data_IF_468513483868
#
_entry.id   IF_468513483868
#
_cell.length_a   1.000
_cell.length_b   1.000
_cell.length_c   1.000
_cell.angle_alpha   90.00
_cell.angle_beta   90.00
_cell.angle_gamma   90.00
#
_symmetry.space_group_name_H-M   'P 1'
#
loop_
_entity.id
_entity.type
_entity.pdbx_description
1 polymer ?
#
# COMPACT_ATOMS: atom_id res chain seq x y z
N UNK A 1 -7.78 -18.53 -25.90
CA UNK A 1 -6.75 -18.59 -24.55
C UNK A 1 -5.29 -18.76 -24.99
N UNK A 2 -4.33 -17.35 -24.96
CA UNK A 2 -3.32 -17.69 -25.58
C UNK A 2 -2.54 -18.73 -24.52
N UNK A 3 -2.14 -19.65 -25.30
CA UNK A 3 -1.52 -20.42 -25.01
C UNK A 3 0.12 -20.02 -24.54
N UNK A 4 0.73 -20.25 -23.31
CA UNK A 4 1.33 -19.17 -22.84
C UNK A 4 3.10 -19.79 -23.83
N UNK A 5 3.32 -19.16 -24.58
CA UNK A 5 4.38 -19.03 -25.76
C UNK A 5 5.61 -19.19 -25.40
N UNK A 6 5.84 -19.35 -24.13
CA UNK A 6 7.11 -20.24 -23.13
C UNK A 6 7.64 -21.12 -23.68
N UNK A 7 6.80 -21.62 -24.47
CA UNK A 7 6.57 -23.28 -24.65
C UNK A 7 6.99 -23.82 -25.92
N UNK A 8 6.63 -22.41 -26.91
CA UNK A 8 6.80 -22.76 -28.42
C UNK A 8 8.20 -22.34 -28.70
N UNK A 9 8.95 -21.92 -27.95
CA UNK A 9 10.08 -21.50 -28.02
C UNK A 9 11.30 -22.53 -27.76
N UNK A 10 12.42 -23.25 -28.45
CA UNK A 10 12.95 -24.45 -28.36
C UNK A 10 14.16 -24.45 -27.00
N UNK A 11 14.80 -22.99 -27.19
CA UNK A 11 15.47 -22.44 -26.74
C UNK A 11 15.05 -20.70 -25.88
N UNK A 12 15.68 -21.19 -24.86
CA UNK A 12 15.74 -19.52 -23.89
C UNK A 12 17.15 -19.48 -23.79
N UNK A 13 17.72 -18.56 -24.28
CA UNK A 13 19.43 -18.30 -23.86
C UNK A 13 19.49 -16.89 -23.03
N UNK A 14 20.23 -16.88 -21.53
CA UNK A 14 19.69 -15.50 -20.70
C UNK A 14 19.03 -15.52 -20.02
N UNK A 15 18.92 -14.84 -19.44
CA UNK A 15 18.22 -14.48 -18.15
C UNK A 15 16.85 -13.92 -18.35
N UNK A 16 16.02 -14.39 -17.24
CA UNK A 16 14.46 -14.10 -17.43
C UNK A 16 14.37 -12.68 -16.51
N UNK A 17 14.00 -11.51 -17.39
CA UNK A 17 13.82 -10.44 -16.95
C UNK A 17 12.18 -10.26 -16.71
N UNK A 18 11.46 -9.64 -15.72
CA UNK A 18 10.09 -9.38 -15.37
C UNK A 18 9.89 -8.07 -16.10
N UNK A 19 8.85 -8.31 -16.84
CA UNK A 19 8.10 -6.70 -17.76
C UNK A 19 7.00 -6.24 -16.90
N UNK A 20 7.31 -4.96 -16.40
CA UNK A 20 5.94 -4.57 -15.57
C UNK A 20 6.35 -3.89 -14.20
N UNK A 21 5.48 -3.09 -13.92
CA UNK A 21 5.86 -2.92 -12.04
C UNK A 21 5.65 -4.28 -11.55
N UNK A 22 6.32 -4.20 -10.47
CA UNK A 22 5.94 -5.71 -9.80
C UNK A 22 6.70 -5.77 -8.35
N UNK A 23 6.82 -4.06 -7.71
CA UNK A 23 7.16 -3.80 -6.72
C UNK A 23 5.94 -3.63 -5.53
N UNK A 24 6.45 -3.83 -4.31
CA UNK A 24 5.39 -3.96 -3.03
C UNK A 24 5.84 -2.89 -1.82
N UNK A 25 6.22 -1.57 -2.21
CA UNK A 25 6.88 -1.16 -1.52
C UNK A 25 5.69 -0.60 0.10
N UNK A 26 4.60 -0.06 -0.37
CA UNK A 26 3.75 0.28 0.86
C UNK A 26 3.68 -1.01 1.81
N UNK A 27 3.27 -2.40 1.51
CA UNK A 27 3.41 -3.49 2.64
C UNK A 27 4.20 -3.53 3.08
N UNK A 28 5.53 -3.57 2.14
CA UNK A 28 6.60 -3.64 2.95
C UNK A 28 6.53 -3.06 4.27
N UNK A 29 6.83 -1.57 3.88
CA UNK A 29 6.70 -0.66 4.83
C UNK A 29 6.00 -0.85 5.99
N UNK A 30 4.79 -1.44 5.55
CA UNK A 30 3.98 -1.22 7.08
C UNK A 30 3.96 -2.99 7.45
N UNK A 31 4.64 -3.50 6.65
CA UNK A 31 4.86 -4.95 7.15
C UNK A 31 5.30 -5.19 8.57
N UNK A 32 6.24 -4.68 9.15
CA UNK A 32 6.60 -4.90 10.50
C UNK A 32 6.09 -4.67 12.03
N UNK A 33 4.55 -5.01 11.54
CA UNK A 33 4.17 -5.32 12.32
C UNK A 33 2.55 -5.61 12.26
N UNK A 34 3.16 -6.53 12.05
CA UNK A 34 1.67 -8.20 11.59
C UNK A 34 0.69 -8.47 12.42
N UNK A 35 -0.37 -7.78 12.37
CA UNK A 35 -1.57 -8.38 13.37
C UNK A 35 -2.34 -9.85 12.97
N UNK A 36 -3.01 -10.08 14.00
CA UNK A 36 -3.97 -11.24 13.69
C UNK A 36 -5.12 -10.94 14.35
N UNK A 37 -6.45 -11.71 13.36
CA UNK A 37 -7.83 -11.14 14.07
C UNK A 37 -8.30 -13.02 14.08
N UNK A 38 -9.23 -13.35 14.77
CA UNK A 38 -9.92 -14.55 14.82
C UNK A 38 -11.53 -14.66 13.84
N UNK A 39 -12.03 -12.89 13.61
CA UNK A 39 -13.13 -12.53 13.18
C UNK A 39 -12.96 -11.30 11.62
N UNK A 40 -13.90 -11.50 11.07
CA UNK A 40 -13.84 -11.42 9.64
C UNK A 40 -14.21 -9.41 9.80
N UNK A 41 -14.91 -8.89 10.78
CA UNK A 41 -14.62 -7.55 10.85
C UNK A 41 -13.55 -7.24 12.70
N UNK A 42 -12.89 -6.47 12.28
CA UNK A 42 -11.83 -6.03 13.24
C UNK A 42 -11.89 -4.26 13.53
N UNK A 43 -11.58 -3.61 14.98
CA UNK A 43 -11.53 -2.70 14.84
C UNK A 43 -10.53 -1.87 14.50
N UNK A 44 -10.86 -0.53 14.56
CA UNK A 44 -9.37 0.08 13.72
C UNK A 44 -9.88 1.35 14.10
N UNK A 45 -8.05 2.05 14.43
CA UNK A 45 -8.37 3.74 14.91
C UNK A 45 -9.49 3.88 15.53
N UNK A 46 -8.92 3.62 17.03
CA UNK A 46 -9.54 4.17 18.21
C UNK A 46 -9.18 5.75 18.38
N UNK A 47 -10.18 5.87 18.88
CA UNK A 47 -9.57 7.92 18.96
C UNK A 47 -10.91 8.50 19.97
N UNK A 48 -10.33 9.48 20.83
CA UNK A 48 -11.15 10.45 21.86
C UNK A 48 -10.61 11.65 21.27
N UNK A 49 -11.76 12.64 21.56
CA UNK A 49 -11.44 14.10 21.56
C UNK A 49 -10.24 14.45 22.22
N UNK A 50 -9.34 15.53 22.10
CA UNK A 50 -8.54 15.95 23.35
C UNK A 50 -9.63 17.14 24.12
N UNK A 51 -9.21 17.32 24.81
CA UNK A 51 -9.67 18.18 26.29
C UNK A 51 -9.07 19.58 25.64
N UNK A 52 -9.90 20.78 25.67
CA UNK A 52 -9.94 21.82 24.97
C UNK A 52 -9.33 22.49 26.12
N UNK A 53 -8.07 22.90 26.24
CA UNK A 53 -7.54 23.98 27.20
C UNK A 53 -8.21 25.27 26.72
N UNK A 54 -8.86 26.06 28.03
CA UNK A 54 -9.24 27.39 27.84
C UNK A 54 -8.77 27.97 29.53
N UNK A 55 -8.71 28.88 29.79
CA UNK A 55 -8.67 29.59 30.65
C UNK A 55 -9.85 29.33 31.50
N UNK A 56 -10.30 28.76 32.94
CA UNK A 56 -10.73 29.03 33.69
C UNK A 56 -11.16 30.75 34.52
N UNK A 57 -12.82 30.81 33.80
CA UNK A 57 -13.67 31.92 34.51
C UNK A 57 -14.06 31.82 35.61
N UNK A 58 -13.94 31.28 36.84
CA UNK A 58 -14.72 30.57 37.90
C UNK A 58 -14.58 31.28 39.36
N UNK A 59 -15.35 32.44 39.23
CA UNK A 59 -15.87 33.20 40.43
C UNK A 59 -15.77 32.81 41.85
N UNK A 60 -15.22 33.27 42.93
CA UNK A 60 -15.49 32.91 44.27
C UNK A 60 -16.91 32.26 44.16
N UNK A 61 -17.74 33.15 44.29
CA UNK A 61 -19.21 32.43 44.25
C UNK A 61 -19.22 31.41 43.37
N UNK A 62 -18.98 30.96 42.27
CA UNK A 62 -18.86 30.32 41.66
C UNK A 62 -18.48 28.66 42.31
N UNK A 63 -17.69 29.18 42.61
CA UNK A 63 -16.62 28.11 43.27
C UNK A 63 -16.92 27.41 44.22
N UNK A 64 -17.72 27.68 45.04
CA UNK A 64 -19.08 27.20 46.34
C UNK A 64 -20.02 26.37 45.41
N UNK A 65 -20.23 26.07 44.18
CA UNK A 65 -20.93 25.02 43.52
C UNK A 65 -20.30 24.29 42.60
N UNK A 66 -19.88 23.14 42.57
CA UNK A 66 -19.13 22.01 42.11
C UNK A 66 -19.82 22.00 40.76
N UNK A 67 -19.03 22.23 39.40
CA UNK A 67 -19.67 22.43 37.77
C UNK A 67 -19.77 20.91 37.53
N UNK A 68 -20.86 21.08 36.66
CA UNK A 68 -21.26 19.75 35.73
C UNK A 68 -20.38 19.15 35.46
N UNK A 69 -20.32 17.45 35.87
CA UNK A 69 -19.08 16.44 34.81
C UNK A 69 -19.51 16.29 33.70
N UNK A 70 -18.19 16.92 33.12
CA UNK A 70 -18.24 16.12 31.42
C UNK A 70 -17.27 15.06 31.33
N UNK A 71 -17.66 14.39 30.38
CA UNK A 71 -16.88 13.02 29.55
C UNK A 71 -16.85 12.83 28.50
N UNK A 72 -15.36 12.42 28.34
CA UNK A 72 -14.77 12.03 26.38
C UNK A 72 -15.51 11.03 26.03
N UNK A 73 -15.75 11.02 25.04
CA UNK A 73 -16.76 10.38 24.30
C UNK A 73 -15.33 9.47 23.90
N UNK A 74 -15.52 7.80 23.43
CA UNK A 74 -13.96 7.13 22.44
C UNK A 74 -15.34 6.66 21.29
N UNK A 75 -14.59 7.04 19.79
CA UNK A 75 -14.90 6.30 18.80
C UNK A 75 -14.08 5.58 18.32
N UNK A 76 -15.03 4.81 17.50
CA UNK A 76 -13.79 3.68 16.87
C UNK A 76 -14.39 3.26 15.27
N UNK A 77 -13.77 3.49 14.60
CA UNK A 77 -13.80 2.75 12.74
C UNK A 77 -13.76 1.12 12.81
N UNK A 78 -13.97 0.49 12.06
CA UNK A 78 -14.03 -0.92 11.68
C UNK A 78 -13.78 -1.19 10.55
N UNK A 79 -12.78 -2.31 9.98
CA UNK A 79 -12.55 -3.04 8.78
C UNK A 79 -12.49 -4.13 8.68
N UNK A 80 -12.75 -5.02 7.58
CA UNK A 80 -12.82 -6.48 7.46
C UNK A 80 -11.79 -6.99 6.77
N UNK A 81 -11.48 -8.17 6.71
CA UNK A 81 -10.57 -9.03 5.80
C UNK A 81 -11.62 -9.37 5.01
N UNK A 82 -10.49 -9.39 3.73
CA UNK A 82 -11.05 -9.89 2.09
C UNK A 82 -9.98 -11.26 2.04
N UNK A 83 -10.57 -12.18 1.31
CA UNK A 83 -10.14 -13.47 0.79
C UNK A 83 -9.51 -13.01 -0.47
N UNK A 84 -7.78 -13.39 -0.53
CA UNK A 84 -7.21 -13.63 -1.94
C UNK A 84 -6.73 -14.95 -1.80
N UNK A 85 -7.14 -15.70 -3.29
CA UNK A 85 -7.03 -17.42 -3.49
C UNK A 85 -7.06 -16.85 -5.03
N UNK A 86 -5.96 -17.51 -5.25
CA UNK A 86 -5.38 -17.95 -6.74
C UNK A 86 -4.95 -19.73 -6.66
N UNK A 87 -5.41 -19.85 -8.31
CA UNK A 87 -4.75 -21.15 -8.50
C UNK A 87 -3.71 -21.92 -9.66
N UNK A 88 -2.85 -22.61 -9.44
CA UNK A 88 -1.91 -22.84 -9.68
C UNK A 88 -2.02 -24.45 -10.96
N UNK A 89 -1.96 -24.44 -12.35
CA UNK A 89 -2.10 -26.29 -12.55
C UNK A 89 -0.91 -25.92 -13.70
N UNK A 90 -0.81 -27.37 -13.73
CA UNK A 90 0.87 -27.27 -14.76
C UNK A 90 0.39 -28.73 -15.18
N UNK A 91 0.07 -29.04 -16.66
CA UNK A 91 0.27 -30.05 -17.17
C UNK A 91 1.28 -31.07 -17.05
N UNK A 92 1.43 -32.37 -17.19
CA UNK A 92 2.40 -32.94 -17.18
C UNK A 92 3.26 -33.02 -18.38
N UNK A 93 2.74 -32.64 -19.35
CA UNK A 93 3.20 -32.65 -20.57
C UNK A 93 4.22 -30.99 -20.66
N UNK A 94 4.01 -30.31 -20.01
CA UNK A 94 4.85 -28.71 -19.49
C UNK A 94 5.77 -29.22 -18.89
N UNK A 95 5.68 -29.68 -17.53
CA UNK A 95 6.48 -30.36 -16.79
C UNK A 95 7.34 -31.05 -17.81
N UNK A 96 7.45 -31.91 -18.39
CA UNK A 96 7.99 -32.66 -19.02
C UNK A 96 8.72 -31.93 -20.06
N UNK A 97 8.41 -30.79 -20.55
CA UNK A 97 9.17 -29.84 -21.53
C UNK A 97 10.41 -29.17 -21.34
N UNK A 98 11.79 -29.48 -20.87
CA UNK A 98 12.55 -29.25 -20.13
C UNK A 98 13.60 -28.32 -21.07
N UNK A 99 13.03 -28.39 -22.48
CA UNK A 99 13.72 -27.45 -23.57
C UNK A 99 15.31 -28.13 -23.66
N UNK A 100 16.08 -29.44 -23.05
CA UNK A 100 17.08 -29.53 -23.07
C UNK A 100 17.00 -31.06 -24.31
N UNK A 101 17.65 -31.38 -25.12
CA UNK A 101 18.27 -32.36 -26.21
C UNK A 101 18.92 -33.06 -25.42
N UNK A 102 18.62 -35.17 -25.25
CA UNK A 102 19.58 -35.28 -24.35
C UNK A 102 21.23 -35.55 -25.36
N UNK A 103 22.10 -35.82 -24.81
CA UNK A 103 23.50 -35.60 -25.79
C UNK A 103 23.80 -34.28 -26.30
N UNK A 104 23.64 -33.77 -26.35
CA UNK A 104 23.98 -31.74 -26.68
C UNK A 104 24.02 -31.20 -25.67
N UNK A 105 24.40 -31.45 -24.44
CA UNK A 105 24.57 -30.17 -23.22
C UNK A 105 25.05 -29.10 -24.67
N UNK A 106 24.84 -27.45 -24.92
CA UNK A 106 25.13 -26.94 -23.89
C UNK A 106 25.53 -26.33 -22.54
N UNK A 107 26.29 -26.97 -22.24
CA UNK A 107 26.59 -26.23 -20.55
C UNK A 107 25.85 -24.62 -20.70
N UNK A 108 25.40 -24.73 -19.56
CA UNK A 108 25.16 -23.43 -18.67
C UNK A 108 24.26 -22.98 -19.61
N UNK A 109 22.94 -23.62 -19.80
CA UNK A 109 21.41 -22.97 -20.44
C UNK A 109 20.39 -22.58 -19.27
N UNK A 110 20.81 -21.58 -18.19
CA UNK A 110 19.82 -21.88 -16.74
C UNK A 110 18.23 -20.88 -17.23
N UNK A 111 18.21 -20.60 -18.55
CA UNK A 111 17.42 -20.07 -18.91
C UNK A 111 15.71 -20.09 -18.89
N UNK A 112 15.75 -21.82 -18.83
CA UNK A 112 14.44 -22.51 -18.72
C UNK A 112 14.29 -22.79 -17.31
N UNK A 113 12.88 -22.84 -16.26
CA UNK A 113 13.34 -22.86 -15.42
C UNK A 113 13.02 -24.47 -14.82
N UNK A 114 14.11 -25.44 -14.00
CA UNK A 114 14.18 -26.44 -13.87
C UNK A 114 12.93 -27.04 -13.70
N UNK A 115 11.69 -26.56 -12.68
CA UNK A 115 10.56 -26.81 -12.21
C UNK A 115 9.63 -25.72 -12.66
N UNK A 116 8.87 -25.99 -13.51
CA UNK A 116 7.82 -25.04 -13.83
C UNK A 116 6.35 -25.00 -13.17
N UNK A 117 6.67 -25.95 -12.25
CA UNK A 117 5.64 -25.95 -11.18
C UNK A 117 5.74 -24.91 -9.86
N UNK A 118 7.39 -25.14 -9.29
CA UNK A 118 8.22 -24.12 -8.89
C UNK A 118 7.63 -22.74 -8.95
N UNK A 119 8.24 -22.15 -10.44
CA UNK A 119 8.31 -21.16 -11.26
C UNK A 119 6.95 -20.64 -11.14
N UNK A 120 6.19 -21.12 -11.60
CA UNK A 120 4.55 -20.86 -11.45
C UNK A 120 3.77 -20.61 -10.44
N UNK A 121 4.03 -21.35 -9.15
CA UNK A 121 3.52 -20.95 -8.22
C UNK A 121 4.42 -19.74 -8.12
N UNK A 122 5.57 -19.13 -7.56
CA UNK A 122 6.36 -18.17 -7.27
C UNK A 122 5.64 -16.93 -8.02
N UNK A 123 5.52 -17.06 -9.01
CA UNK A 123 4.93 -16.02 -9.93
C UNK A 123 3.61 -15.74 -9.54
N UNK A 124 2.88 -16.78 -9.09
CA UNK A 124 1.49 -16.79 -8.63
C UNK A 124 1.58 -15.99 -7.30
N UNK A 125 2.76 -16.39 -6.48
CA UNK A 125 2.43 -15.75 -4.97
C UNK A 125 2.95 -14.01 -5.05
N UNK A 126 4.00 -13.73 -6.37
CA UNK A 126 4.17 -12.24 -6.52
C UNK A 126 2.88 -11.48 -7.08
N UNK A 127 1.93 -12.20 -7.88
CA UNK A 127 0.70 -11.46 -8.43
C UNK A 127 -0.11 -11.32 -7.08
N UNK A 128 -0.55 -12.10 -5.79
CA UNK A 128 -0.90 -12.23 -4.86
C UNK A 128 -0.57 -11.04 -4.17
N UNK A 129 0.74 -10.62 -3.90
CA UNK A 129 1.80 -9.66 -3.22
C UNK A 129 1.39 -8.18 -4.06
N UNK A 130 1.39 -8.30 -5.71
CA UNK A 130 0.52 -6.92 -5.87
C UNK A 130 -0.47 -6.47 -5.85
N UNK A 131 -1.58 -7.59 -5.52
CA UNK A 131 -2.69 -7.72 -5.19
C UNK A 131 -3.48 -7.11 -3.89
N UNK A 132 -2.56 -7.60 -3.04
CA UNK A 132 -2.77 -7.30 -1.83
C UNK A 132 -2.10 -5.65 -1.71
N UNK A 133 -0.90 -5.36 -2.38
CA UNK A 133 -0.24 -4.29 -2.43
C UNK A 133 -1.50 -3.30 -2.73
N UNK A 134 -2.14 -3.25 -4.23
CA UNK A 134 -3.39 -2.61 -4.70
C UNK A 134 -4.57 -2.37 -3.93
N UNK A 135 -5.08 -3.43 -3.10
CA UNK A 135 -6.08 -3.59 -2.08
C UNK A 135 -6.01 -2.46 -1.02
N UNK A 136 -4.21 -2.67 -0.36
CA UNK A 136 -4.21 -1.87 0.92
C UNK A 136 -4.06 -0.31 0.59
N UNK A 137 -3.91 -0.25 -0.38
CA UNK A 137 -4.05 1.49 -0.86
C UNK A 137 -5.22 1.61 -1.85
N UNK A 138 -5.81 1.12 -2.40
CA UNK A 138 -7.34 1.68 -3.08
C UNK A 138 -8.48 0.80 -2.70
N UNK A 139 -8.37 -0.16 -1.41
CA UNK A 139 -9.51 -0.94 -1.48
C UNK A 139 -10.80 -0.03 -1.00
N UNK A 140 -12.16 -0.27 -1.27
CA UNK A 140 -13.21 0.13 -1.57
C UNK A 140 -13.58 -0.51 -0.27
N UNK A 141 -14.34 -0.05 1.10
CA UNK A 141 -14.87 -0.83 2.13
C UNK A 141 -16.24 -1.35 1.04
N UNK A 142 -16.38 -3.03 1.20
CA UNK A 142 -17.45 -3.76 1.68
C UNK A 142 -17.34 -4.94 2.75
N UNK A 143 -18.63 -4.59 3.84
CA UNK A 143 -18.70 -5.72 4.18
C UNK A 143 -20.21 -6.13 3.93
N UNK A 144 -19.89 -8.03 3.73
CA UNK A 144 -20.87 -9.27 3.15
C UNK A 144 -21.93 -9.45 4.31
N UNK A 145 -22.99 -8.90 3.74
CA UNK A 145 -24.65 -9.43 3.91
C UNK A 145 -25.12 -10.58 4.10
N UNK A 146 -24.43 -11.79 3.02
CA UNK A 146 -24.88 -12.66 2.63
C UNK A 146 -23.51 -13.47 1.90
N UNK A 147 -23.15 -14.61 2.06
CA UNK A 147 -22.50 -15.60 1.54
C UNK A 147 -21.85 -15.36 0.12
N UNK A 148 -22.52 -14.73 -0.45
CA UNK A 148 -22.40 -14.82 -2.19
C UNK A 148 -21.65 -13.08 -2.29
N UNK A 149 -21.97 -12.61 -1.14
CA UNK A 149 -21.12 -10.79 -1.28
C UNK A 149 -20.05 -11.11 -0.88
N UNK A 150 -18.57 -11.02 -1.60
CA UNK A 150 -17.56 -10.42 -1.00
C UNK A 150 -17.24 -9.20 -0.17
N UNK A 151 -16.49 -9.84 0.73
CA UNK A 151 -15.88 -8.88 1.90
C UNK A 151 -15.20 -8.38 1.31
N UNK A 152 -14.71 -6.35 0.81
CA UNK A 152 -13.41 -5.88 0.24
C UNK A 152 -13.09 -5.11 1.70
N UNK A 153 -12.06 -5.27 1.90
CA UNK A 153 -11.33 -4.21 3.15
C UNK A 153 -10.50 -2.78 2.52
N UNK A 154 -11.06 -1.95 3.51
CA UNK A 154 -10.88 -0.46 3.41
C UNK A 154 -9.29 -0.36 3.15
N UNK A 155 -8.81 0.57 1.95
CA UNK A 155 -7.59 0.85 1.74
C UNK A 155 -7.62 1.97 2.49
N UNK A 156 -6.37 2.55 2.42
CA UNK A 156 -5.95 3.96 3.00
C UNK A 156 -6.07 4.95 2.60
N UNK A 157 -6.48 5.06 1.40
CA UNK A 157 -6.69 6.48 0.59
C UNK A 157 -8.50 6.32 0.60
N UNK A 158 -9.43 5.38 0.83
CA UNK A 158 -10.71 5.60 1.73
C UNK A 158 -10.64 6.02 2.55
N UNK A 159 -9.94 5.29 3.42
CA UNK A 159 -9.63 5.87 5.12
C UNK A 159 -9.88 7.13 5.30
N UNK A 160 -8.83 8.18 4.45
CA UNK A 160 -8.14 9.10 4.99
C UNK A 160 -9.77 10.50 4.62
N UNK A 161 -10.07 11.04 5.37
CA UNK A 161 -10.98 11.82 5.33
C UNK A 161 -11.17 13.07 4.80
N UNK A 162 -12.43 14.12 4.29
CA UNK A 162 -11.60 15.07 3.31
C UNK A 162 -11.38 16.14 4.29
N UNK A 163 -11.13 16.19 5.09
CA UNK A 163 -10.47 17.43 6.25
C UNK A 163 -8.92 17.15 6.11
N UNK A 164 -8.67 15.85 5.87
CA UNK A 164 -6.95 15.77 5.37
C UNK A 164 -6.62 15.62 3.90
N UNK A 165 -7.99 16.06 2.94
CA UNK A 165 -7.61 15.91 1.51
C UNK A 165 -7.33 17.17 1.03
N UNK A 166 -6.08 17.56 0.34
CA UNK A 166 -6.21 18.18 -0.51
C UNK A 166 -6.20 18.58 -2.19
N UNK A 167 -7.25 18.76 -2.35
CA UNK A 167 -7.68 18.92 -4.00
C UNK A 167 -7.07 19.77 -4.67
N UNK A 168 -6.33 19.68 -5.80
CA UNK A 168 -5.63 20.56 -6.68
C UNK A 168 -6.48 21.09 -7.66
N UNK A 169 -7.51 20.69 -8.19
CA UNK A 169 -8.49 20.83 -8.88
C UNK A 169 -9.44 21.70 -8.91
N UNK A 170 -9.69 21.58 -7.45
CA UNK A 170 -10.76 22.58 -6.66
C UNK A 170 -11.08 23.42 -7.15
N UNK A 171 -10.05 24.57 -8.07
CA UNK A 171 -9.73 25.78 -8.47
C UNK A 171 -10.14 25.52 -10.03
N UNK A 172 -10.70 26.08 -10.85
CA UNK A 172 -11.22 26.06 -12.11
C UNK A 172 -9.45 26.32 -13.06
N UNK A 173 -8.62 26.36 -12.29
CA UNK A 173 -7.47 26.53 -13.27
C UNK A 173 -6.48 25.28 -13.83
N UNK A 174 -5.90 25.56 -14.29
CA UNK A 174 -4.86 24.22 -14.89
C UNK A 174 -4.69 23.22 -13.90
N UNK A 175 -4.56 22.21 -14.30
CA UNK A 175 -4.12 20.99 -13.40
C UNK A 175 -2.67 21.27 -12.79
N UNK A 176 -2.42 21.60 -11.64
CA UNK A 176 -0.90 22.04 -10.82
C UNK A 176 -0.21 20.80 -10.62
N UNK A 177 1.08 21.11 -10.93
CA UNK A 177 2.03 20.06 -10.37
C UNK A 177 2.16 20.18 -8.87
N UNK A 178 2.74 18.99 -8.43
CA UNK A 178 3.04 18.86 -6.92
C UNK A 178 4.10 19.87 -6.52
N UNK A 179 3.80 20.45 -5.50
CA UNK A 179 4.91 21.66 -4.94
C UNK A 179 5.32 20.67 -3.66
N UNK A 180 6.56 21.45 -2.90
CA UNK A 180 6.87 21.22 -1.57
C UNK A 180 6.20 21.70 -1.11
N UNK A 181 5.27 23.21 -0.90
CA UNK A 181 4.66 23.94 -0.16
C UNK A 181 3.31 22.92 -0.16
N UNK A 182 2.75 22.34 -1.11
CA UNK A 182 1.66 21.58 -1.12
C UNK A 182 1.75 20.72 -0.32
N UNK A 183 3.05 19.62 0.14
CA UNK A 183 2.93 18.74 0.98
C UNK A 183 3.40 19.25 1.98
N UNK A 184 4.01 20.37 1.88
CA UNK A 184 4.08 20.97 3.92
C UNK A 184 2.46 21.60 4.40
N UNK A 185 1.63 22.16 3.79
CA UNK A 185 0.35 22.27 3.61
C UNK A 185 -0.39 20.51 4.24
N UNK A 186 -0.25 19.31 4.06
CA UNK A 186 -0.43 18.23 3.99
C UNK A 186 -0.27 17.85 5.43
N UNK A 187 0.76 18.47 5.92
CA UNK A 187 1.81 18.03 6.71
C UNK A 187 0.86 19.16 8.40
N UNK A 188 0.56 19.62 8.11
CA UNK A 188 -0.27 20.77 8.58
C UNK A 188 -1.72 20.54 8.70
N UNK A 189 -2.25 19.88 8.19
CA UNK A 189 -3.48 19.19 8.07
C UNK A 189 -3.47 18.09 9.28
N UNK A 190 -2.08 17.34 8.94
CA UNK A 190 -2.27 16.53 10.11
C UNK A 190 -2.20 16.46 11.76
N UNK A 191 -1.39 17.57 11.73
CA UNK A 191 -0.78 18.05 12.52
C UNK A 191 -1.86 19.00 13.27
N UNK A 192 -2.51 20.05 12.84
CA UNK A 192 -3.71 20.83 13.34
C UNK A 192 -4.91 19.61 13.94
N UNK A 193 -5.01 18.18 13.23
CA UNK A 193 -5.99 17.52 14.22
C UNK A 193 -5.52 16.76 14.87
N UNK A 194 -3.86 17.09 15.66
CA UNK A 194 -2.98 16.31 16.47
C UNK A 194 -2.80 15.01 16.22
N UNK A 195 -2.05 14.67 14.65
CA UNK A 195 -1.39 13.68 14.67
C UNK A 195 -0.20 14.17 14.25
N UNK A 196 0.87 12.87 14.40
CA UNK A 196 2.20 12.96 14.58
C UNK A 196 2.64 13.07 13.35
N UNK A 197 3.89 14.25 13.33
CA UNK A 197 4.78 14.33 11.64
C UNK A 197 5.93 13.75 11.78
N UNK A 198 6.28 12.97 13.11
CA UNK A 198 7.72 12.75 12.82
C UNK A 198 8.38 11.10 11.71
N UNK A 199 7.58 10.52 11.69
CA UNK A 199 7.69 9.43 10.94
C UNK A 199 6.83 8.98 9.55
N UNK A 200 6.44 10.41 9.25
CA UNK A 200 5.61 10.21 7.91
C UNK A 200 6.22 10.13 6.52
N UNK A 201 5.75 9.34 5.35
CA UNK A 201 6.57 9.01 4.33
C UNK A 201 5.43 9.70 3.25
N UNK A 202 5.81 10.38 2.31
CA UNK A 202 5.12 10.77 0.99
C UNK A 202 5.62 9.24 -0.07
N UNK A 203 4.06 8.85 0.30
CA UNK A 203 4.40 7.97 -1.56
C UNK A 203 3.41 8.50 -2.62
N UNK A 204 4.76 8.45 -3.80
CA UNK A 204 4.58 9.31 -4.89
C UNK A 204 4.51 7.96 -6.10
N UNK A 205 3.73 8.79 -7.38
CA UNK A 205 4.22 7.52 -8.42
C UNK A 205 5.72 8.30 -9.37
N UNK A 206 5.92 8.00 -10.11
CA UNK A 206 6.65 7.93 -10.70
C UNK A 206 6.74 9.55 -11.56
N UNK A 207 5.98 10.05 -12.10
CA UNK A 207 5.41 11.36 -12.84
C UNK A 207 5.32 12.40 -11.37
N UNK A 208 5.03 12.45 -10.56
CA UNK A 208 4.85 13.39 -9.37
C UNK A 208 6.02 13.29 -8.73
N UNK A 209 7.33 12.27 -8.88
CA UNK A 209 8.18 12.52 -7.99
C UNK A 209 9.17 13.29 -9.14
N UNK A 210 9.19 13.02 -10.27
CA UNK A 210 9.84 14.12 -11.02
C UNK A 210 9.80 15.70 -11.19
N UNK A 211 8.12 15.75 -10.49
CA UNK A 211 7.59 17.05 -10.34
C UNK A 211 8.21 17.66 -9.29
N UNK A 212 8.32 17.13 -8.02
CA UNK A 212 8.61 17.37 -6.92
C UNK A 212 10.73 17.78 -7.31
N UNK A 213 11.00 16.64 -7.65
CA UNK A 213 12.63 17.21 -8.27
C UNK A 213 12.57 18.76 -9.13
N UNK A 214 11.78 18.68 -10.11
CA UNK A 214 11.64 20.09 -10.79
C UNK A 214 11.42 21.27 -9.82
N UNK A 215 10.49 21.19 -9.26
CA UNK A 215 9.76 22.27 -8.15
C UNK A 215 11.48 22.67 -7.23
N UNK A 216 11.44 21.46 -6.69
CA UNK A 216 13.29 21.62 -5.96
C UNK A 216 14.34 22.31 -6.68
N UNK A 217 14.32 22.08 -7.82
CA UNK A 217 15.56 22.88 -8.90
C UNK A 217 14.97 24.14 -9.74
N UNK A 218 13.82 24.17 -9.78
CA UNK A 218 13.31 26.00 -9.59
C UNK A 218 13.25 26.42 -9.05
N UNK A 219 13.64 26.36 -7.48
CA UNK A 219 13.14 27.27 -6.00
C UNK A 219 14.66 27.00 -5.80
N UNK A 220 15.93 26.52 -6.15
CA UNK A 220 17.19 26.55 -5.53
C UNK A 220 16.77 25.86 -4.47
N UNK A 221 16.09 24.99 -4.28
CA UNK A 221 15.91 23.98 -2.72
C UNK A 221 17.18 22.91 -3.12
N UNK A 222 18.44 23.10 -1.82
CA UNK A 222 18.88 21.74 -1.73
C UNK A 222 18.22 20.88 -0.96
N UNK A 223 18.33 19.44 -1.98
CA UNK A 223 17.63 18.44 -1.89
C UNK A 223 18.52 17.54 -0.70
N UNK A 224 18.95 18.15 0.37
CA UNK A 224 19.65 16.89 1.28
C UNK A 224 19.44 15.13 1.35
N UNK A 225 20.05 14.33 -0.06
CA UNK A 225 20.19 12.83 0.02
C UNK A 225 20.60 12.31 1.29
N UNK A 226 18.96 12.47 2.52
CA UNK A 226 19.34 11.68 3.85
C UNK A 226 19.04 10.12 3.51
N UNK A 227 19.78 9.18 3.18
CA UNK A 227 19.27 8.21 3.28
C UNK A 227 18.73 7.33 4.67
N UNK A 228 17.57 7.38 4.82
CA UNK A 228 16.53 6.84 5.66
C UNK A 228 16.73 5.08 5.47
N UNK A 229 16.97 4.39 6.32
CA UNK A 229 16.60 2.74 5.78
C UNK A 229 15.29 2.50 6.99
N UNK A 230 13.88 2.01 6.43
CA UNK A 230 13.02 2.09 6.94
C UNK A 230 12.52 0.32 6.08
N UNK A 231 12.40 -0.29 7.50
CA UNK A 231 12.27 -2.03 7.16
C UNK A 231 12.96 -2.35 5.61
N UNK A 232 14.23 -2.39 5.54
CA UNK A 232 15.25 -2.94 4.45
C UNK A 232 15.30 -1.38 2.84
N UNK A 233 14.43 -0.68 3.06
CA UNK A 233 14.33 0.10 1.81
C UNK A 233 14.88 1.52 2.09
N UNK A 234 15.56 1.37 1.76
CA UNK A 234 16.38 3.01 1.15
C UNK A 234 15.45 4.00 0.99
N UNK A 235 15.40 5.26 1.43
CA UNK A 235 14.33 5.98 1.23
C UNK A 235 14.72 7.34 1.61
N UNK A 236 14.46 8.28 0.05
CA UNK A 236 15.30 9.80 0.19
C UNK A 236 14.56 10.69 1.26
N UNK A 237 14.73 11.33 2.12
CA UNK A 237 14.46 12.34 2.81
C UNK A 237 14.16 13.32 2.03
N UNK A 238 13.26 14.57 2.70
CA UNK A 238 13.17 15.72 2.20
C UNK A 238 12.83 16.55 3.74
N UNK A 239 13.51 17.52 4.03
CA UNK A 239 12.84 18.46 4.91
C UNK A 239 12.28 19.63 4.69
N UNK A 240 11.37 19.50 5.76
CA UNK A 240 9.79 20.58 6.15
C UNK A 240 10.38 21.23 6.94
N UNK A 241 9.51 22.65 7.13
CA UNK A 241 9.59 23.46 8.05
C UNK A 241 8.46 22.73 9.88
N UNK A 242 7.55 21.78 8.94
CA UNK A 242 7.16 20.14 10.24
C UNK A 242 7.65 19.23 10.35
N UNK A 243 8.77 19.01 9.88
CA UNK A 243 9.38 18.09 10.15
C UNK A 243 10.07 17.26 8.85
N UNK A 244 10.45 16.14 8.70
CA UNK A 244 11.39 15.30 7.86
C UNK A 244 10.26 14.18 7.18
N UNK A 245 10.31 14.35 6.04
CA UNK A 245 9.47 13.49 4.88
C UNK A 245 10.69 12.49 4.18
N UNK A 246 9.98 11.18 4.52
CA UNK A 246 10.73 10.34 3.41
C UNK A 246 9.71 10.25 2.37
N UNK A 247 10.33 10.09 0.98
CA UNK A 247 9.99 9.96 -0.10
C UNK A 247 9.93 8.25 -0.30
N UNK A 248 8.72 7.86 -0.91
CA UNK A 248 9.26 6.84 -1.68
C UNK A 248 8.55 5.97 -3.13
N UNK A 249 8.55 5.75 -4.21
CA UNK A 249 8.19 5.47 -5.31
C UNK A 249 6.99 4.15 -5.38
N UNK A 250 5.80 4.75 -5.08
CA UNK A 250 4.45 3.72 -4.93
C UNK A 250 3.68 3.55 -6.11
N UNK A 251 4.31 2.26 -7.21
CA UNK A 251 3.57 2.34 -8.38
C UNK A 251 2.00 1.85 -8.18
N UNK A 252 1.30 1.53 -7.45
CA UNK A 252 -0.12 1.17 -7.01
C UNK A 252 -0.90 2.41 -6.90
N UNK A 253 -0.62 3.58 -6.42
CA UNK A 253 -1.40 4.82 -6.21
C UNK A 253 -1.63 5.43 -7.87
N UNK A 254 -3.34 5.54 -7.73
CA UNK A 254 -4.18 6.14 -8.85
C UNK A 254 -3.17 7.66 -9.26
N UNK A 255 -3.16 7.71 -10.67
CA UNK A 255 -2.20 8.51 -11.19
C UNK A 255 -2.88 9.97 -10.78
N UNK A 256 -2.31 11.13 -10.31
CA UNK A 256 -2.99 12.53 -9.94
C UNK A 256 -2.75 12.61 -8.44
N UNK A 257 -2.14 11.18 -8.01
CA UNK A 257 -2.52 11.38 -6.58
C UNK A 257 -1.31 11.25 -5.43
N UNK A 258 -0.85 12.06 -4.14
CA UNK A 258 0.25 11.66 -3.89
C UNK A 258 -0.55 11.34 -2.18
N UNK A 259 -0.21 10.31 -1.59
CA UNK A 259 -0.44 9.71 -0.27
C UNK A 259 0.98 10.22 0.78
N UNK A 260 0.40 10.58 1.64
CA UNK A 260 1.12 10.96 3.32
C UNK A 260 1.07 10.12 4.14
N UNK A 261 1.65 9.38 4.82
CA UNK A 261 1.02 7.92 6.06
C UNK A 261 2.47 8.04 6.61
N UNK A 262 1.71 8.09 7.90
CA UNK A 262 2.37 6.94 9.00
C UNK A 262 3.31 5.82 9.07
N UNK A 263 3.84 5.09 8.53
CA UNK A 263 3.80 3.84 8.54
C UNK A 263 3.54 2.89 10.16
N UNK A 264 3.93 3.92 11.38
CA UNK A 264 4.11 2.72 12.51
C UNK A 264 2.42 3.04 12.80
N UNK A 265 1.44 3.71 12.43
CA UNK A 265 0.30 3.41 12.66
C UNK A 265 -0.80 2.62 12.21
N UNK A 266 -0.04 2.19 11.15
CA UNK A 266 -0.72 1.07 10.26
C UNK A 266 0.21 -0.55 10.31
N UNK A 267 -0.69 -1.32 10.28
CA UNK A 267 -0.53 -2.52 10.18
C UNK A 267 -1.45 -3.74 9.26
N UNK A 268 -1.07 -4.71 8.72
CA UNK A 268 -1.81 -5.82 7.94
C UNK A 268 -2.07 -6.61 8.98
N UNK A 269 -3.47 -7.07 8.84
CA UNK A 269 -4.48 -7.91 9.60
C UNK A 269 -4.61 -9.31 8.91
N UNK A 270 -3.95 -10.15 9.54
CA UNK A 270 -4.26 -11.40 8.72
C UNK A 270 -5.14 -12.63 9.78
N UNK A 271 -6.16 -12.92 8.78
CA UNK A 271 -7.29 -14.02 9.76
C UNK A 271 -6.59 -15.63 9.50
N UNK A 272 -5.79 -15.63 10.47
CA UNK A 272 -4.98 -17.12 9.95
C UNK A 272 -6.24 -18.74 9.98
N UNK A 273 -6.13 -18.97 9.03
CA UNK A 273 -7.23 -20.69 8.97
C UNK A 273 -6.12 -21.35 10.11
N UNK A 274 -7.10 -22.03 11.17
CA UNK A 274 -6.31 -23.35 12.20
C UNK A 274 -5.92 -24.16 11.39
N UNK A 275 -4.76 -24.70 11.68
CA UNK A 275 -4.05 -25.31 11.53
C UNK A 275 -2.90 -25.05 10.03
N UNK A 276 -3.47 -23.73 9.44
CA UNK A 276 -3.24 -24.19 8.02
C UNK A 276 -2.30 -22.48 7.91
N UNK A 277 -2.46 -21.58 8.69
CA UNK A 277 -1.71 -19.73 8.74
C UNK A 277 -2.56 -18.98 8.53
N UNK A 278 -1.49 -17.99 8.00
CA UNK A 278 -1.81 -16.63 7.55
C UNK A 278 -1.94 -16.93 5.67
N UNK A 279 -1.16 -17.37 5.01
CA UNK A 279 -1.02 -17.79 3.49
C UNK A 279 -0.80 -18.83 3.79
N UNK A 280 -1.28 -20.25 2.44
CA UNK A 280 -0.93 -21.16 2.95
C UNK A 280 -1.18 -22.14 1.26
N UNK A 281 -0.21 -23.12 0.48
CA UNK A 281 -0.13 -23.44 -0.82
C UNK A 281 -0.78 -25.16 -0.12
N UNK A 282 -1.96 -25.11 -0.79
CA UNK A 282 -2.48 -26.79 -0.83
C UNK A 282 -2.94 -27.41 -2.16
N UNK A 283 -2.64 -28.38 -2.26
CA UNK A 283 -2.62 -29.14 -3.43
C UNK A 283 -4.25 -29.57 -3.76
N UNK A 284 -4.95 -29.30 -4.91
CA UNK A 284 -6.19 -29.35 -5.57
C UNK A 284 -6.23 -30.73 -5.83
N UNK A 285 -7.70 -31.78 -5.68
CA UNK A 285 -7.81 -33.27 -6.14
C UNK A 285 -7.41 -32.85 -7.34
N UNK A 286 -6.76 -34.01 -8.30
CA UNK A 286 -6.45 -34.29 -9.61
C UNK A 286 -7.97 -34.49 -10.75
N UNK A 287 -7.92 -33.81 -11.40
CA UNK A 287 -9.08 -33.82 -12.65
C UNK A 287 -8.64 -34.57 -13.90
N UNK A 288 -7.07 -34.45 -14.22
CA UNK A 288 -6.66 -35.06 -15.23
C UNK A 288 -5.04 -34.49 -15.07
N UNK A 289 -4.61 -34.69 -16.06
CA UNK A 289 -2.86 -34.67 -16.17
C UNK A 289 -2.03 -33.54 -16.05
N UNK A 290 -2.73 -33.50 -14.55
CA UNK A 290 -1.92 -31.93 -14.32
C UNK A 290 -2.27 -31.98 -12.60
N UNK A 291 -0.73 -31.29 -12.24
CA UNK A 291 -0.81 -31.03 -11.15
C UNK A 291 -1.34 -29.58 -10.88
N UNK A 292 -2.68 -29.43 -9.54
CA UNK A 292 -3.36 -28.34 -9.84
C UNK A 292 -2.61 -28.28 -7.94
N UNK A 293 -2.67 -26.63 -7.81
CA UNK A 293 -2.17 -26.18 -6.17
C UNK A 293 -3.31 -24.97 -6.08
N UNK A 294 -3.72 -24.56 -4.71
CA UNK A 294 -4.35 -23.31 -4.38
C UNK A 294 -3.05 -22.18 -3.59
N UNK A 295 -3.33 -21.06 -3.68
CA UNK A 295 -3.22 -20.47 -2.66
C UNK A 295 -4.24 -19.73 -2.13
N UNK A 296 -4.22 -19.67 -0.79
CA UNK A 296 -5.44 -19.09 0.42
C UNK A 296 -5.13 -17.96 0.85
N UNK A 297 -5.11 -17.04 1.29
CA UNK A 297 -5.05 -16.20 2.99
C UNK A 297 -6.09 -15.11 2.67
N UNK A 298 -6.39 -14.40 3.94
CA UNK A 298 -7.28 -13.64 4.53
C UNK A 298 -6.12 -12.75 4.87
N UNK A 299 -7.09 -11.04 4.65
CA UNK A 299 -5.73 -9.84 4.97
C UNK A 299 -7.23 -9.13 4.54
N UNK A 300 -6.57 -7.93 5.88
CA UNK A 300 -7.14 -7.02 6.06
C UNK A 300 -6.34 -5.32 6.42
N UNK A 301 -5.91 -4.59 6.38
CA UNK A 301 -5.97 -3.38 6.39
C UNK A 301 -6.17 -2.73 8.15
N UNK A 302 -5.63 -2.47 9.02
CA UNK A 302 -5.60 -1.55 10.12
C UNK A 302 -4.70 -0.54 9.71
N UNK A 303 -5.64 0.69 9.59
CA UNK A 303 -4.76 2.08 8.70
C UNK A 303 -4.85 3.18 10.04
N UNK A 304 -4.73 2.88 11.62
CA UNK A 304 -5.22 3.02 12.55
C UNK A 304 -5.90 4.46 12.53
N UNK A 305 -5.77 5.59 13.17
CA UNK A 305 -6.63 6.74 12.98
C UNK A 305 -6.22 7.24 12.14
N UNK A 306 -7.43 7.85 10.84
CA UNK A 306 -7.21 8.29 10.07
C UNK A 306 -6.75 9.70 9.54
N UNK A 307 -7.06 10.52 10.96
CA UNK A 307 -6.20 11.73 11.25
C UNK A 307 -4.21 11.49 11.17
N UNK A 308 -3.72 11.02 11.17
CA UNK A 308 -2.65 10.32 10.93
C UNK A 308 -1.57 10.18 9.23
N UNK A 309 -2.90 10.32 8.50
CA UNK A 309 -2.84 10.10 7.14
C UNK A 309 -3.67 11.64 6.21
N UNK A 310 -2.69 11.66 5.30
CA UNK A 310 -3.23 12.44 4.22
C UNK A 310 -3.16 12.44 2.96
N UNK A 311 -3.98 13.36 2.26
CA UNK A 311 -3.51 12.83 0.30
C UNK A 311 -4.36 14.18 -0.43
N UNK A 312 -3.27 14.16 -1.40
CA UNK A 312 -3.20 15.27 -2.29
C UNK A 312 -4.08 14.70 -3.28
N UNK A 313 -4.72 15.50 -3.86
CA UNK A 313 -5.49 14.41 -5.37
C UNK A 313 -5.47 15.99 -6.29
N UNK A 314 -5.89 15.06 -7.59
CA UNK A 314 -5.99 16.47 -8.54
C UNK A 314 -4.41 16.85 -9.07
N UNK A 315 -3.54 16.16 -8.67
CA UNK A 315 -2.19 16.49 -9.84
C UNK A 315 -2.00 16.58 -11.00
N UNK A 316 -1.33 16.96 -11.59
CA UNK A 316 -1.41 16.87 -13.05
C UNK A 316 -0.72 15.72 -13.33
N UNK A 317 -0.90 14.95 -14.61
CA UNK A 317 -0.07 13.70 -14.45
C UNK A 317 0.91 14.12 -16.22
N UNK A 318 1.01 15.40 -16.33
CA UNK A 318 1.97 16.23 -17.16
C UNK A 318 2.99 15.72 -16.72
N UNK A 319 4.54 15.74 -17.33
CA UNK A 319 6.00 15.54 -17.31
C UNK A 319 6.58 16.69 -16.56
N UNK A 320 7.04 17.46 -16.18
CA UNK A 320 8.10 18.51 -16.08
C UNK A 320 8.33 19.44 -17.43
N UNK A 321 8.95 18.39 -18.28
CA UNK A 321 8.99 18.82 -19.98
C UNK A 321 7.76 19.78 -20.94
N UNK A 322 6.47 19.84 -20.00
CA UNK A 322 5.21 19.57 -20.61
C UNK A 322 5.10 21.10 -19.93
N UNK A 323 5.12 21.35 -18.53
CA UNK A 323 4.80 22.69 -17.36
C UNK A 323 5.65 23.57 -17.85
N UNK A 324 6.25 23.62 -18.24
CA UNK A 324 7.44 24.75 -18.74
C UNK A 324 6.61 25.55 -19.88
N UNK A 325 6.07 25.73 -20.45
CA UNK A 325 4.91 26.65 -21.33
C UNK A 325 4.32 27.43 -20.88
#
# INVERSE_FOLDING_TARGET
MAVATSFALPNYSGMLFVKGKHRTPFSTLIGARPMQTNHVEFAVGQTYDAPIGSQPEISETASLTAPEPSFVTRTQNTNVTQIFQETVAVSYGKMSNMGTLSGLNAANQEANPADELAFQIARTMEKIAMQVEYTLINGVYVKANADNVANKTRGILAAIPNSNTIDLQSTPQAPVALTYDTVAEALALIHDQGGDTTDIILGVNATTLLQLNWDARKNNMTIVPASRNVNGLAIDTVITALGTVAVTLIDSLPDGTALLFNPTVCAPVFQPVPEKGNFFLEPLAKTGAADKYQIFGQLGLDHGPSFYHAKITGITTKKPSELSE
#
